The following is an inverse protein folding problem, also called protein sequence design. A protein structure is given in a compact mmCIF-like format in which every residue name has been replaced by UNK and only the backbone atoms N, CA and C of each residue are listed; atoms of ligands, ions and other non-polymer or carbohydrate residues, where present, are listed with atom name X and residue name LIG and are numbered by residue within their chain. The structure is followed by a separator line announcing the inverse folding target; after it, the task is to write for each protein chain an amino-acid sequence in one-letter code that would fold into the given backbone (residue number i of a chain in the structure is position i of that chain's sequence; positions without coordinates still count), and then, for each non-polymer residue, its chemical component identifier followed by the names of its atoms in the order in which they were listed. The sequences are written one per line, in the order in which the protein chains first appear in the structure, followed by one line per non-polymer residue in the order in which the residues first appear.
data_IF_085130368070
#
_entry.id   IF_085130368070
#
_cell.length_a   1.000
_cell.length_b   1.000
_cell.length_c   1.000
_cell.angle_alpha   90.00
_cell.angle_beta   90.00
_cell.angle_gamma   90.00
#
_symmetry.space_group_name_H-M   'P 1'
#
loop_
_entity.id
_entity.type
_entity.pdbx_description
1 polymer ?
#
# COMPACT_ATOMS: atom_id res chain seq x y z
N UNK A 1 -9.32 -25.98 18.39
CA UNK A 1 -9.01 -25.29 17.27
C UNK A 1 -8.58 -23.83 18.05
N UNK A 2 -7.46 -23.30 17.64
CA UNK A 2 -7.30 -21.71 18.11
C UNK A 2 -7.47 -20.89 16.91
N UNK A 3 -7.54 -19.61 16.64
CA UNK A 3 -7.64 -18.50 16.05
C UNK A 3 -9.02 -18.90 15.16
N UNK A 4 -10.17 -19.09 15.62
CA UNK A 4 -11.16 -20.19 15.12
C UNK A 4 -11.59 -19.13 13.75
N UNK A 5 -11.86 -18.11 14.58
CA UNK A 5 -12.75 -16.53 13.15
C UNK A 5 -11.73 -16.77 11.71
N UNK A 6 -10.45 -17.47 11.74
CA UNK A 6 -9.78 -17.47 10.17
C UNK A 6 -10.01 -18.49 9.63
N UNK A 7 -10.45 -19.77 10.03
CA UNK A 7 -11.20 -20.42 9.04
C UNK A 7 -12.18 -20.01 7.77
N UNK A 8 -11.65 -20.77 6.94
CA UNK A 8 -12.85 -21.02 5.83
C UNK A 8 -13.72 -22.20 5.74
N UNK A 9 -14.89 -22.38 4.72
CA UNK A 9 -15.83 -23.53 5.11
C UNK A 9 -15.25 -24.96 4.96
N UNK A 10 -14.16 -24.83 3.69
CA UNK A 10 -13.41 -26.60 3.48
C UNK A 10 -12.91 -27.09 5.15
N UNK A 11 -11.85 -26.39 5.77
CA UNK A 11 -11.33 -26.14 6.71
C UNK A 11 -12.65 -26.37 7.86
N UNK A 12 -13.54 -25.86 8.15
CA UNK A 12 -14.84 -26.23 9.18
C UNK A 12 -14.89 -28.15 8.41
N UNK A 13 -15.38 -27.89 7.62
CA UNK A 13 -15.96 -29.65 7.11
C UNK A 13 -14.74 -30.11 7.58
N UNK A 14 -13.47 -30.27 7.23
CA UNK A 14 -12.15 -31.42 7.76
C UNK A 14 -12.72 -31.08 9.28
N UNK A 15 -12.99 -29.78 9.94
CA UNK A 15 -12.92 -29.89 11.85
C UNK A 15 -14.56 -30.92 11.88
N UNK A 16 -15.59 -30.55 11.20
CA UNK A 16 -16.97 -31.78 11.38
C UNK A 16 -16.34 -32.80 11.48
N UNK A 17 -15.79 -33.23 10.18
CA UNK A 17 -15.45 -34.39 10.32
C UNK A 17 -14.83 -35.21 10.97
N UNK A 18 -13.57 -34.50 11.51
CA UNK A 18 -12.66 -34.98 12.89
C UNK A 18 -13.57 -35.25 14.40
N UNK A 19 -14.31 -34.03 14.25
CA UNK A 19 -15.25 -34.37 15.62
C UNK A 19 -16.46 -35.01 15.52
N UNK A 20 -16.32 -35.63 14.48
CA UNK A 20 -17.65 -36.99 14.50
C UNK A 20 -16.60 -38.85 14.66
N UNK A 21 -17.45 -39.15 15.94
CA UNK A 21 -18.85 -39.35 16.21
C UNK A 21 -18.78 -38.63 17.82
N UNK A 22 -17.85 -38.39 18.31
CA UNK A 22 -18.03 -37.79 19.62
C UNK A 22 -18.03 -36.71 19.99
N UNK A 23 -18.49 -35.39 18.87
CA UNK A 23 -18.55 -33.93 18.91
C UNK A 23 -18.05 -33.27 19.89
N UNK A 24 -16.67 -33.80 20.30
CA UNK A 24 -15.69 -33.21 21.11
C UNK A 24 -14.81 -31.90 20.95
N UNK A 25 -15.32 -30.62 20.96
CA UNK A 25 -14.64 -29.84 20.07
C UNK A 25 -14.80 -28.69 20.83
N UNK A 26 -13.59 -27.97 21.18
CA UNK A 26 -12.95 -26.71 21.62
C UNK A 26 -12.57 -25.96 20.79
N UNK A 27 -13.14 -25.20 20.48
CA UNK A 27 -12.61 -23.18 19.87
C UNK A 27 -12.27 -22.55 20.63
N UNK A 28 -11.17 -21.37 20.21
CA UNK A 28 -11.02 -20.21 20.64
C UNK A 28 -10.89 -19.57 19.64
N UNK A 29 -11.53 -17.95 19.41
CA UNK A 29 -11.27 -16.94 18.89
C UNK A 29 -12.03 -15.41 19.36
N UNK A 30 -11.26 -14.84 18.06
CA UNK A 30 -12.22 -13.66 18.20
C UNK A 30 -12.54 -12.90 16.75
N UNK A 31 -13.83 -12.89 17.18
CA UNK A 31 -14.33 -12.18 16.05
C UNK A 31 -13.80 -11.02 15.31
N UNK A 32 -13.63 -10.20 16.56
CA UNK A 32 -13.30 -8.57 16.06
C UNK A 32 -11.69 -8.50 15.32
N UNK A 33 -11.05 -9.71 15.54
CA UNK A 33 -9.56 -9.85 14.77
C UNK A 33 -9.90 -11.16 13.28
N UNK A 34 -10.99 -11.05 12.89
CA UNK A 34 -11.12 -12.04 11.70
C UNK A 34 -10.67 -10.73 10.68
N UNK A 35 -9.58 -11.01 9.77
CA UNK A 35 -8.90 -10.00 9.02
C UNK A 35 -8.64 -11.04 7.59
N UNK A 36 -8.91 -11.93 7.62
CA UNK A 36 -8.63 -12.62 6.31
C UNK A 36 -9.59 -13.60 5.62
N UNK A 37 -10.47 -12.56 5.13
CA UNK A 37 -11.55 -12.94 4.15
C UNK A 37 -11.12 -13.40 2.99
N UNK A 38 -9.98 -12.41 2.52
CA UNK A 38 -9.23 -12.41 1.44
C UNK A 38 -8.52 -13.64 1.26
N UNK A 39 -8.72 -14.96 1.89
CA UNK A 39 -8.29 -16.18 2.07
C UNK A 39 -9.67 -17.40 2.23
N UNK A 40 -10.64 -16.82 2.43
CA UNK A 40 -11.60 -17.27 2.19
C UNK A 40 -12.16 -17.51 3.67
N UNK A 41 -11.54 -17.06 4.83
CA UNK A 41 -12.26 -16.95 5.94
C UNK A 41 -13.57 -16.43 6.39
N UNK A 42 -14.81 -16.99 6.93
CA UNK A 42 -15.74 -16.88 7.19
C UNK A 42 -16.17 -16.60 8.65
N UNK A 43 -16.22 -15.56 9.38
CA UNK A 43 -16.25 -15.42 10.74
C UNK A 43 -17.90 -15.61 10.97
N UNK A 44 -18.65 -16.09 10.13
CA UNK A 44 -19.76 -16.63 10.07
C UNK A 44 -19.87 -17.28 10.73
N UNK A 45 -18.87 -18.74 10.59
CA UNK A 45 -18.97 -19.66 11.21
C UNK A 45 -18.68 -19.80 12.46
N UNK A 46 -17.84 -18.98 13.45
CA UNK A 46 -17.67 -18.72 14.57
C UNK A 46 -18.74 -18.15 14.89
N UNK A 47 -19.61 -17.64 14.45
CA UNK A 47 -20.83 -16.51 14.89
C UNK A 47 -22.18 -17.31 15.11
N UNK A 48 -21.90 -18.40 14.08
CA UNK A 48 -23.04 -19.31 13.95
C UNK A 48 -22.52 -20.99 14.81
N UNK A 49 -21.67 -20.79 15.49
CA UNK A 49 -20.79 -22.64 16.21
C UNK A 49 -22.34 -22.86 17.05
N UNK A 50 -22.83 -22.54 17.83
CA UNK A 50 -24.23 -22.83 18.87
C UNK A 50 -25.00 -23.50 18.05
N UNK A 51 -25.34 -22.82 16.95
CA UNK A 51 -26.73 -23.22 16.15
C UNK A 51 -25.96 -25.05 15.39
N UNK A 52 -24.81 -24.77 14.96
CA UNK A 52 -23.94 -26.03 14.41
C UNK A 52 -23.44 -27.37 15.47
N UNK A 53 -23.60 -26.63 16.88
CA UNK A 53 -23.66 -27.62 17.98
C UNK A 53 -24.43 -27.23 19.08
N UNK A 54 -25.16 -27.29 19.26
CA UNK A 54 -26.46 -27.22 20.16
C UNK A 54 -25.66 -27.68 21.39
N UNK A 55 -26.12 -27.05 22.32
CA UNK A 55 -25.38 -27.22 23.83
C UNK A 55 -24.04 -26.51 24.21
N UNK A 56 -23.44 -26.11 23.51
CA UNK A 56 -22.10 -25.07 23.17
C UNK A 56 -21.95 -24.60 24.42
N UNK A 57 -21.39 -24.72 25.42
CA UNK A 57 -20.94 -23.64 26.49
C UNK A 57 -19.83 -22.88 25.97
N UNK A 58 -20.19 -21.56 26.67
CA UNK A 58 -19.47 -19.98 25.85
C UNK A 58 -18.99 -19.67 27.14
N UNK A 59 -17.74 -19.19 26.83
CA UNK A 59 -16.47 -18.69 27.90
C UNK A 59 -16.07 -17.47 27.26
N UNK A 60 -16.60 -16.06 27.78
CA UNK A 60 -16.13 -14.94 27.58
C UNK A 60 -14.76 -14.63 28.14
N UNK A 61 -13.34 -14.24 27.92
CA UNK A 61 -12.32 -13.98 27.83
C UNK A 61 -12.61 -12.54 28.28
N UNK A 62 -12.74 -11.64 28.71
CA UNK A 62 -12.76 -10.13 28.41
C UNK A 62 -12.08 -9.16 29.16
N UNK A 63 -10.62 -9.74 29.55
CA UNK A 63 -9.62 -9.13 30.05
C UNK A 63 -8.73 -8.99 29.23
N UNK A 64 -8.93 -7.84 28.59
CA UNK A 64 -6.86 -8.09 28.42
C UNK A 64 -6.30 -6.81 28.92
N UNK A 65 -5.28 -7.95 28.69
CA UNK A 65 -3.78 -7.53 29.48
C UNK A 65 -2.62 -6.83 28.62
N UNK A 66 -2.89 -6.27 27.54
CA UNK A 66 -1.88 -5.92 26.75
C UNK A 66 -1.99 -3.99 26.41
N UNK A 67 -3.43 -3.96 26.35
CA UNK A 67 -3.69 -2.17 26.28
C UNK A 67 -3.56 -1.65 27.63
N UNK A 68 -3.24 -0.19 27.63
CA UNK A 68 -3.91 0.71 28.73
C UNK A 68 -5.08 0.88 28.47
N UNK A 69 -5.82 1.33 29.35
CA UNK A 69 -7.71 1.67 29.70
C UNK A 69 -7.73 2.59 28.44
N UNK A 70 -6.97 3.50 27.69
CA UNK A 70 -7.44 4.58 26.83
C UNK A 70 -7.20 4.05 25.94
N UNK A 71 -5.63 2.84 25.18
CA UNK A 71 -6.34 2.59 23.59
C UNK A 71 -7.90 1.25 23.51
N UNK A 72 -7.82 0.58 24.43
CA UNK A 72 -8.57 -0.22 25.05
C UNK A 72 -9.97 0.16 24.26
N UNK A 73 -10.46 1.82 25.15
CA UNK A 73 -11.46 2.23 25.10
C UNK A 73 -11.78 2.70 23.97
N UNK A 74 -10.84 3.25 23.22
CA UNK A 74 -10.84 3.84 21.89
C UNK A 74 -11.31 2.68 20.64
N UNK A 75 -10.29 1.66 21.10
CA UNK A 75 -10.42 1.23 19.75
C UNK A 75 -11.89 -0.14 19.67
N UNK A 76 -12.38 -0.06 21.34
CA UNK A 76 -13.83 -0.63 21.55
C UNK A 76 -14.92 0.23 20.57
N UNK A 77 -14.77 1.71 21.04
CA UNK A 77 -15.49 2.74 20.75
C UNK A 77 -15.97 1.77 18.87
N UNK A 78 -14.81 2.25 18.18
CA UNK A 78 -14.27 2.06 16.77
C UNK A 78 -15.25 0.77 16.50
N UNK A 79 -14.80 -0.11 16.75
CA UNK A 79 -15.33 -1.93 16.55
C UNK A 79 -16.67 -2.23 17.00
N UNK A 80 -17.27 -1.66 17.96
CA UNK A 80 -18.90 -1.35 18.15
C UNK A 80 -19.70 -1.30 16.97
N UNK A 81 -19.06 -0.62 16.07
CA UNK A 81 -19.87 0.12 14.57
C UNK A 81 -20.20 -1.52 13.77
N UNK A 82 -19.22 -1.72 14.11
CA UNK A 82 -19.54 -3.84 13.35
C UNK A 82 -20.82 -4.41 13.88
N UNK A 83 -21.88 -4.35 13.12
CA UNK A 83 -23.21 -5.17 13.44
C UNK A 83 -23.13 -6.95 13.49
N UNK A 84 -21.94 -7.45 12.45
CA UNK A 84 -21.69 -8.92 12.71
C UNK A 84 -20.70 -9.12 13.77
N UNK A 85 -20.81 -9.27 14.76
CA UNK A 85 -19.62 -9.59 16.08
C UNK A 85 -20.51 -9.95 17.40
N UNK A 86 -19.78 -10.83 18.34
CA UNK A 86 -20.27 -10.83 19.83
C UNK A 86 -20.54 -10.04 20.16
N UNK A 87 -21.37 -9.58 21.03
CA UNK A 87 -21.68 -8.31 22.11
C UNK A 87 -20.77 -8.88 23.50
N UNK A 88 -19.42 -8.06 23.61
CA UNK A 88 -18.41 -8.29 24.46
C UNK A 88 -18.43 -7.09 25.12
N UNK A 89 -17.73 -6.76 26.36
CA UNK A 89 -17.29 -5.53 26.81
C UNK A 89 -16.11 -5.90 27.67
N UNK A 90 -14.90 -5.33 26.64
CA UNK A 90 -13.77 -5.80 27.07
C UNK A 90 -13.12 -4.79 28.76
N UNK A 91 -12.11 -5.26 29.60
CA UNK A 91 -11.45 -4.42 30.52
C UNK A 91 -10.28 -4.48 30.48
N UNK A 92 -9.29 -3.53 31.30
CA UNK A 92 -7.61 -4.55 31.07
C UNK A 92 -7.56 -3.58 33.01
N UNK A 93 -6.37 -4.54 33.43
CA UNK A 93 -5.94 -4.38 34.72
C UNK A 93 -4.80 -3.13 34.68
N UNK A 94 -4.50 -2.59 33.33
CA UNK A 94 -3.20 -1.91 32.83
C UNK A 94 -3.70 -0.72 33.81
N UNK A 95 -2.86 0.49 33.33
CA UNK A 95 -2.86 2.07 33.93
C UNK A 95 -3.64 2.43 32.65
N UNK A 96 -4.51 3.33 33.34
CA UNK A 96 -5.25 4.32 32.12
C UNK A 96 -4.42 4.47 31.23
N UNK A 97 -3.08 5.20 31.19
CA UNK A 97 -2.54 5.42 29.74
C UNK A 97 -2.78 6.88 29.43
N UNK A 98 -1.77 6.93 28.64
CA UNK A 98 -2.36 8.58 28.07
C UNK A 98 -3.02 7.80 27.04
N UNK A 99 -3.77 9.44 26.52
CA UNK A 99 -5.35 9.25 25.43
C UNK A 99 -4.59 8.76 23.72
N UNK A 100 -5.46 8.56 23.36
CA UNK A 100 -4.79 7.88 21.73
C UNK A 100 -4.35 9.37 20.75
N UNK A 101 -3.48 9.47 20.24
CA UNK A 101 -2.99 10.95 19.52
C UNK A 101 -3.38 11.04 17.95
N UNK A 102 -4.35 11.47 17.68
CA UNK A 102 -4.48 11.88 16.15
C UNK A 102 -4.30 13.15 15.68
N UNK A 103 -3.47 12.67 14.96
CA UNK A 103 -2.35 13.34 14.28
C UNK A 103 -2.88 14.15 12.55
N UNK A 104 -3.15 15.25 12.90
CA UNK A 104 -3.21 15.63 11.63
C UNK A 104 -1.52 16.51 10.83
N UNK A 105 -1.04 16.06 9.42
CA UNK A 105 0.02 16.70 9.06
C UNK A 105 -0.43 16.97 7.57
N UNK A 106 0.35 17.39 7.20
CA UNK A 106 0.00 18.10 5.67
C UNK A 106 0.35 17.37 4.18
N UNK A 107 1.37 16.47 4.49
CA UNK A 107 2.16 15.29 3.25
C UNK A 107 2.61 14.32 4.06
N UNK A 108 2.84 13.42 3.12
CA UNK A 108 3.45 11.81 3.60
C UNK A 108 4.83 11.81 4.44
N UNK A 109 5.43 13.40 3.45
CA UNK A 109 7.02 12.82 3.83
C UNK A 109 6.76 13.37 5.66
N UNK A 110 5.93 14.88 5.64
CA UNK A 110 5.81 15.41 6.96
C UNK A 110 5.48 14.35 8.40
N UNK A 111 4.46 13.56 8.08
CA UNK A 111 4.15 12.85 8.56
C UNK A 111 5.50 11.29 8.87
N UNK A 112 5.99 11.35 7.87
CA UNK A 112 7.42 10.45 8.51
C UNK A 112 8.54 10.91 9.48
N UNK A 113 8.69 12.00 8.84
CA UNK A 113 9.57 13.21 9.89
C UNK A 113 9.04 13.36 11.23
N UNK A 114 7.64 12.85 11.54
CA UNK A 114 6.86 13.31 12.66
C UNK A 114 7.28 12.07 13.43
N UNK A 115 7.29 11.08 12.96
CA UNK A 115 7.08 9.58 13.49
C UNK A 115 8.94 9.47 13.41
N UNK A 116 9.48 9.95 12.93
CA UNK A 116 11.13 10.00 13.31
C UNK A 116 11.52 10.50 14.38
N UNK A 117 11.01 11.89 15.12
CA UNK A 117 11.17 12.94 15.96
C UNK A 117 10.74 12.38 17.33
N UNK A 118 9.81 11.57 17.10
CA UNK A 118 9.33 10.67 18.26
C UNK A 118 9.74 9.73 18.34
N UNK A 119 10.20 8.88 17.72
CA UNK A 119 11.26 8.15 17.88
C UNK A 119 12.41 8.37 18.32
N UNK A 120 13.00 9.19 17.93
CA UNK A 120 14.28 9.50 18.25
C UNK A 120 13.97 9.96 20.01
N UNK A 121 13.15 10.82 20.07
CA UNK A 121 12.68 11.07 21.87
C UNK A 121 12.91 9.79 22.58
N UNK A 122 12.25 8.81 22.19
CA UNK A 122 11.64 7.74 22.40
C UNK A 122 13.05 7.02 23.24
N UNK A 123 13.99 6.80 22.54
CA UNK A 123 15.62 5.93 22.48
C UNK A 123 16.21 7.25 23.09
N UNK A 124 15.82 8.48 23.30
CA UNK A 124 16.72 9.36 24.00
C UNK A 124 16.08 9.28 25.52
N UNK A 125 14.75 8.60 26.01
CA UNK A 125 14.00 8.49 26.86
C UNK A 125 14.37 7.07 27.20
N UNK A 126 15.29 6.29 26.81
CA UNK A 126 15.69 4.54 27.34
C UNK A 126 14.95 3.85 26.39
N UNK A 127 13.82 3.74 25.69
CA UNK A 127 13.08 3.00 25.33
C UNK A 127 13.76 2.38 23.71
N UNK A 128 13.72 1.35 23.29
CA UNK A 128 13.70 0.47 22.22
C UNK A 128 13.32 0.65 21.15
N UNK A 129 13.80 0.87 20.51
CA UNK A 129 13.23 0.74 18.34
C UNK A 129 12.57 -0.23 18.44
N UNK A 130 13.06 -1.95 19.10
CA UNK A 130 11.86 -2.79 18.82
C UNK A 130 10.60 -3.23 19.70
N UNK A 131 10.62 -1.57 20.09
CA UNK A 131 9.15 -1.80 21.53
C UNK A 131 8.37 -0.79 20.54
N UNK A 132 8.68 -0.78 19.38
CA UNK A 132 7.78 0.49 18.43
C UNK A 132 7.42 0.30 16.90
N UNK A 133 6.31 0.20 16.38
CA UNK A 133 5.77 -0.47 14.93
C UNK A 133 5.56 0.92 14.15
N UNK A 134 5.76 1.07 13.19
CA UNK A 134 4.94 2.09 12.29
C UNK A 134 4.01 0.95 11.20
N UNK A 135 2.77 1.03 11.09
CA UNK A 135 1.75 0.32 10.51
C UNK A 135 1.54 1.14 9.19
N UNK A 136 1.09 0.70 8.32
CA UNK A 136 0.18 0.73 7.13
C UNK A 136 -0.96 -0.22 6.56
N UNK A 137 -1.58 0.21 5.18
CA UNK A 137 -2.86 -0.75 5.24
C UNK A 137 -2.41 -1.63 4.05
N UNK A 138 -0.98 -1.42 2.98
CA UNK A 138 -0.54 -1.37 1.90
C UNK A 138 1.57 -1.42 2.39
N UNK A 139 2.08 -1.84 1.73
CA UNK A 139 3.59 -2.17 1.66
C UNK A 139 3.56 -0.83 0.76
N UNK A 140 3.19 -0.39 -0.28
CA UNK A 140 3.31 0.70 -1.09
C UNK A 140 3.43 1.80 -0.25
N UNK A 141 2.83 2.24 0.88
CA UNK A 141 2.28 3.50 1.54
C UNK A 141 3.34 3.53 2.41
N UNK A 142 4.31 2.39 2.88
CA UNK A 142 5.24 2.62 3.60
C UNK A 142 6.50 3.12 3.21
N UNK A 143 6.80 3.48 1.64
CA UNK A 143 7.87 3.68 1.20
C UNK A 143 8.05 5.14 1.77
N UNK A 144 7.89 6.28 2.12
CA UNK A 144 7.89 7.71 2.62
C UNK A 144 8.58 7.62 3.90
N UNK A 145 8.07 6.43 4.65
CA UNK A 145 8.80 6.15 6.17
C UNK A 145 10.05 5.83 5.91
N UNK A 146 10.34 4.69 4.73
CA UNK A 146 11.14 4.01 5.06
C UNK A 146 12.25 4.50 4.26
N UNK A 147 12.12 5.73 3.21
CA UNK A 147 12.94 6.77 2.91
C UNK A 147 13.84 7.98 3.96
N UNK A 148 12.54 7.75 4.72
CA UNK A 148 13.03 9.00 6.06
C UNK A 148 13.73 8.30 7.04
N UNK A 149 14.00 6.94 7.30
CA UNK A 149 14.35 6.17 8.31
C UNK A 149 16.10 5.72 7.47
N UNK A 150 16.28 5.70 5.60
CA UNK A 150 17.35 5.53 5.31
C UNK A 150 18.21 6.62 5.39
N UNK A 151 17.32 8.00 5.19
CA UNK A 151 17.81 9.22 5.19
C UNK A 151 18.44 9.50 6.42
N UNK A 152 18.12 8.82 7.51
CA UNK A 152 18.44 9.60 9.17
C UNK A 152 18.90 8.73 9.67
N UNK A 153 19.65 7.17 8.87
CA UNK A 153 20.32 6.19 9.32
C UNK A 153 19.53 5.60 10.56
N UNK A 154 18.22 5.97 10.95
CA UNK A 154 17.85 4.92 12.05
C UNK A 154 17.83 3.27 11.12
N UNK A 155 17.56 2.54 12.34
CA UNK A 155 17.14 1.38 11.86
C UNK A 155 16.11 0.68 12.06
N UNK A 156 15.88 -0.24 11.05
CA UNK A 156 14.58 -0.57 10.57
C UNK A 156 14.40 -2.04 10.25
N UNK A 157 12.93 -2.72 10.79
CA UNK A 157 12.84 -4.15 10.55
C UNK A 157 11.58 -4.28 9.45
N UNK A 158 11.58 -5.09 8.32
CA UNK A 158 10.58 -5.18 7.74
C UNK A 158 10.13 -6.38 7.28
N UNK A 159 8.87 -7.27 6.85
CA UNK A 159 8.96 -8.73 6.33
C UNK A 159 9.04 -8.44 5.22
N UNK A 160 7.94 -7.73 4.70
CA UNK A 160 7.58 -7.50 3.09
C UNK A 160 8.56 -6.65 2.42
N UNK A 161 9.54 -7.05 1.37
CA UNK A 161 10.43 -6.30 0.52
C UNK A 161 9.27 -5.49 -0.17
N UNK A 162 10.06 -3.97 -0.38
CA UNK A 162 9.28 -3.22 -1.11
C UNK A 162 9.38 -3.19 -2.51
N UNK A 163 8.10 -3.35 -3.14
CA UNK A 163 8.86 -3.69 -4.51
C UNK A 163 9.52 -2.01 -5.33
N UNK A 164 10.67 -2.70 -6.46
CA UNK A 164 11.03 -1.31 -7.01
C UNK A 164 10.04 -0.58 -7.92
N UNK A 165 9.68 0.43 -7.82
CA UNK A 165 8.47 1.24 -8.38
C UNK A 165 8.87 1.37 -10.28
N UNK A 166 10.28 1.33 -10.14
CA UNK A 166 11.21 1.72 -11.67
C UNK A 166 11.50 0.52 -12.05
N UNK A 167 11.41 -0.64 -11.80
CA UNK A 167 11.18 -1.98 -11.90
C UNK A 167 9.95 -2.07 -12.96
N UNK A 168 9.04 -1.26 -12.66
CA UNK A 168 7.48 -1.42 -13.27
C UNK A 168 7.03 -1.05 -14.76
N UNK A 169 6.80 -1.64 -15.58
CA UNK A 169 6.78 -1.28 -16.87
C UNK A 169 6.27 -0.21 -17.44
N UNK A 170 5.20 0.85 -16.47
CA UNK A 170 4.88 2.04 -16.65
C UNK A 170 6.38 2.87 -16.69
N UNK A 171 6.97 2.65 -16.06
CA UNK A 171 8.58 3.54 -15.33
C UNK A 171 9.68 3.63 -16.94
N UNK A 172 9.42 1.94 -16.99
CA UNK A 172 10.61 2.01 -18.40
C UNK A 172 9.96 2.23 -19.43
N UNK A 173 8.44 2.55 -19.77
CA UNK A 173 7.73 3.51 -20.82
C UNK A 173 8.09 4.55 -20.69
N UNK A 174 8.38 5.76 -19.17
CA UNK A 174 8.43 6.68 -19.40
C UNK A 174 9.59 7.20 -19.74
N UNK A 175 10.75 6.06 -19.28
CA UNK A 175 12.10 5.88 -19.86
C UNK A 175 12.72 5.75 -21.38
N UNK A 176 11.60 5.18 -21.79
CA UNK A 176 12.14 4.75 -23.70
C UNK A 176 11.35 5.62 -23.97
N UNK A 177 10.20 6.60 -23.40
CA UNK A 177 10.30 7.88 -24.45
C UNK A 177 10.74 8.75 -24.10
N UNK A 178 11.60 9.13 -22.74
CA UNK A 178 12.57 10.34 -22.76
C UNK A 178 14.09 10.08 -23.45
N UNK A 179 14.40 8.56 -23.35
CA UNK A 179 15.53 8.15 -23.88
C UNK A 179 15.26 8.58 -25.87
N UNK A 180 14.24 8.08 -26.69
CA UNK A 180 14.13 8.39 -27.82
C UNK A 180 14.12 9.80 -28.01
N UNK A 181 13.29 10.67 -27.17
CA UNK A 181 13.68 12.17 -27.52
C UNK A 181 15.25 12.76 -26.93
N UNK A 182 15.84 11.91 -26.24
CA UNK A 182 17.38 12.32 -26.54
C UNK A 182 18.25 11.56 -27.77
N UNK A 183 17.59 10.98 -28.54
CA UNK A 183 17.84 10.82 -29.65
C UNK A 183 18.17 8.99 -29.66
N UNK A 184 18.24 8.13 -28.87
CA UNK A 184 18.42 7.35 -28.66
C UNK A 184 16.58 5.87 -29.20
N UNK A 185 16.41 6.30 -30.79
CA UNK A 185 15.60 5.66 -31.51
C UNK A 185 16.25 3.90 -31.73
N UNK A 186 16.29 3.58 -30.69
CA UNK A 186 16.86 1.75 -31.04
C UNK A 186 15.52 1.06 -31.09
N UNK A 187 15.39 0.23 -31.65
CA UNK A 187 14.73 -0.62 -32.30
C UNK A 187 13.55 -1.32 -30.97
N UNK A 188 14.56 -1.18 -30.19
CA UNK A 188 13.76 -2.21 -28.82
C UNK A 188 13.11 -1.38 -28.14
N UNK A 189 13.51 0.17 -27.85
CA UNK A 189 12.66 1.25 -27.28
C UNK A 189 11.55 1.85 -27.77
N UNK A 190 11.76 1.79 -29.46
CA UNK A 190 10.52 2.44 -30.14
C UNK A 190 9.29 1.46 -30.04
N UNK A 191 9.92 0.18 -30.28
CA UNK A 191 8.50 -0.95 -30.04
C UNK A 191 7.97 -0.91 -28.76
N UNK A 192 8.51 -0.78 -27.68
CA UNK A 192 8.02 -0.74 -26.47
C UNK A 192 6.95 0.26 -26.00
N UNK A 193 7.02 1.60 -26.85
CA UNK A 193 6.36 2.52 -26.78
C UNK A 193 5.78 2.78 -27.92
N UNK A 194 6.05 2.49 -29.41
CA UNK A 194 4.73 3.48 -30.40
C UNK A 194 3.70 3.23 -30.75
N UNK A 195 2.76 2.32 -29.91
CA UNK A 195 1.62 2.07 -29.91
C UNK A 195 0.58 2.27 -28.35
N UNK A 196 1.74 3.20 -27.82
CA UNK A 196 1.35 4.00 -26.32
C UNK A 196 1.42 5.26 -25.78
N UNK A 197 0.05 5.74 -26.49
CA UNK A 197 -1.09 5.35 -27.47
C UNK A 197 -1.04 4.92 -28.52
N UNK A 198 -1.79 4.38 -29.00
CA UNK A 198 -1.80 3.41 -30.05
C UNK A 198 -2.21 4.55 -31.40
N UNK A 199 -0.92 4.46 -31.95
CA UNK A 199 -0.89 4.79 -33.42
C UNK A 199 -0.82 3.73 -34.56
N UNK A 200 -1.35 2.76 -34.56
CA UNK A 200 -1.55 1.67 -35.41
C UNK A 200 0.22 1.17 -36.09
N UNK A 201 0.91 1.79 -35.65
CA UNK A 201 2.43 1.14 -36.24
C UNK A 201 2.40 -0.40 -36.40
N UNK A 202 2.77 -1.20 -37.40
CA UNK A 202 3.18 -2.21 -37.47
C UNK A 202 4.46 -2.82 -37.36
N UNK A 203 4.59 -3.48 -36.65
CA UNK A 203 6.45 -3.99 -36.33
C UNK A 203 6.78 -4.58 -37.90
N UNK A 204 6.33 -4.85 -39.14
CA UNK A 204 7.02 -4.82 -40.12
C UNK A 204 7.59 -3.44 -40.63
N UNK A 205 7.08 -2.33 -40.33
CA UNK A 205 7.70 -0.89 -40.52
C UNK A 205 8.66 -0.67 -40.10
N UNK A 206 8.86 -1.84 -38.79
CA UNK A 206 9.92 -1.23 -37.82
C UNK A 206 10.81 -2.67 -37.82
N UNK A 207 11.68 -2.70 -39.04
CA UNK A 207 12.53 -3.43 -39.79
C UNK A 207 14.35 -3.16 -38.76
N UNK A 208 14.84 -1.72 -39.35
CA UNK A 208 15.79 -1.66 -38.84
C UNK A 208 16.30 -1.37 -37.21
N UNK A 209 17.81 -1.57 -36.84
CA UNK A 209 18.37 -1.86 -35.75
C UNK A 209 18.22 -0.59 -35.27
N UNK A 210 17.87 0.59 -35.92
CA UNK A 210 17.81 1.93 -35.35
C UNK A 210 16.77 2.68 -35.99
N UNK A 211 15.65 3.08 -35.57
CA UNK A 211 14.41 3.44 -36.32
C UNK A 211 14.37 5.07 -36.68
N UNK A 212 14.19 4.70 -38.20
CA UNK A 212 14.16 6.56 -38.75
C UNK A 212 12.71 7.07 -38.95
N UNK A 213 12.48 7.81 -38.59
CA UNK A 213 11.01 8.41 -38.27
C UNK A 213 10.46 8.72 -40.34
N UNK A 214 11.73 8.89 -41.06
CA UNK A 214 11.57 9.39 -42.26
C UNK A 214 11.52 7.96 -43.54
N UNK A 215 12.04 6.85 -42.90
CA UNK A 215 11.84 5.38 -43.15
C UNK A 215 10.22 5.01 -43.09
N UNK A 216 9.95 5.62 -41.53
CA UNK A 216 8.37 4.78 -41.68
C UNK A 216 7.06 5.76 -42.30
N UNK A 217 7.46 7.29 -42.55
CA UNK A 217 6.90 7.42 -43.98
C UNK A 217 6.87 7.51 -44.81
N UNK A 218 7.63 7.18 -44.97
CA UNK A 218 7.97 6.36 -46.57
C UNK A 218 7.24 4.63 -46.65
N UNK A 219 6.99 4.06 -45.65
CA UNK A 219 6.07 2.79 -45.49
C UNK A 219 5.27 2.93 -45.61
N UNK A 220 4.41 4.25 -45.16
CA UNK A 220 3.29 4.83 -44.92
C UNK A 220 2.46 5.43 -46.13
N UNK A 221 3.49 6.14 -46.98
CA UNK A 221 3.29 6.98 -48.01
C UNK A 221 2.14 7.42 -48.82
N UNK A 222 1.62 5.96 -49.10
CA UNK A 222 0.23 6.43 -49.32
C UNK A 222 -1.27 6.47 -48.32
N UNK A 223 -1.24 6.44 -46.91
CA UNK A 223 -1.48 6.72 -45.67
C UNK A 223 -1.27 7.47 -44.86
N UNK A 224 -2.09 8.98 -45.71
CA UNK A 224 -1.41 10.30 -45.13
C UNK A 224 -1.62 10.48 -43.73
N UNK A 225 -3.05 9.98 -42.93
CA UNK A 225 -3.38 9.74 -41.77
C UNK A 225 -2.15 9.22 -40.73
N UNK A 226 -1.23 7.98 -41.65
CA UNK A 226 -0.66 6.95 -40.65
C UNK A 226 1.03 8.42 -40.77
N UNK A 227 1.21 9.33 -41.83
CA UNK A 227 2.62 10.42 -41.79
C UNK A 227 2.02 11.65 -40.45
N UNK A 228 0.67 11.83 -40.87
CA UNK A 228 0.18 12.93 -39.71
C UNK A 228 0.17 12.49 -38.12
N UNK A 229 0.29 11.19 -37.46
CA UNK A 229 0.82 10.36 -36.65
C UNK A 229 2.10 10.09 -36.05
N UNK A 230 3.13 9.87 -37.27
CA UNK A 230 4.18 9.58 -37.19
C UNK A 230 5.18 11.52 -37.28
N UNK A 231 4.53 12.04 -37.55
CA UNK A 231 4.70 13.80 -37.73
C UNK A 231 4.41 14.50 -36.43
N UNK A 232 3.43 14.14 -35.71
CA UNK A 232 3.00 14.15 -33.67
C UNK A 232 4.07 13.56 -33.16
N UNK A 233 4.80 12.13 -33.67
CA UNK A 233 4.77 12.07 -32.99
C UNK A 233 6.81 12.55 -32.62
N UNK A 234 7.25 12.69 -33.69
CA UNK A 234 8.18 14.00 -33.98
C UNK A 234 8.29 14.97 -33.22
N UNK A 235 7.38 16.02 -33.50
CA UNK A 235 6.56 16.91 -32.72
C UNK A 235 7.28 16.68 -31.17
N UNK A 236 6.38 15.90 -30.19
CA UNK A 236 6.14 15.11 -29.12
C UNK A 236 7.88 15.00 -28.78
N UNK A 237 8.34 14.26 -29.34
CA UNK A 237 9.72 13.76 -29.28
C UNK A 237 10.81 15.10 -29.39
N UNK A 238 10.20 16.06 -29.83
CA UNK A 238 11.10 17.16 -29.96
C UNK A 238 10.72 18.14 -28.94
N UNK A 239 9.62 18.77 -28.37
CA UNK A 239 9.35 18.95 -27.35
C UNK A 239 10.05 18.49 -26.05
N UNK A 240 9.61 16.97 -26.01
CA UNK A 240 10.38 16.20 -24.82
C UNK A 240 11.49 16.15 -24.16
N UNK A 241 12.20 16.89 -25.59
CA UNK A 241 13.72 17.25 -25.37
C UNK A 241 14.19 17.95 -24.50
N UNK A 242 13.34 18.92 -24.30
CA UNK A 242 14.02 20.25 -23.63
C UNK A 242 12.88 20.57 -22.29
N UNK A 243 12.35 19.36 -21.61
CA UNK A 243 11.70 19.16 -20.95
C UNK A 243 12.80 18.82 -19.59
N UNK A 244 12.35 19.16 -18.38
CA UNK A 244 12.50 18.37 -16.92
C UNK A 244 12.04 16.97 -17.08
N UNK A 245 12.78 16.71 -16.17
CA UNK A 245 11.98 14.92 -15.99
C UNK A 245 10.51 15.11 -14.96
N UNK A 246 9.94 16.01 -14.29
CA UNK A 246 8.88 16.05 -13.70
C UNK A 246 7.83 17.03 -14.95
N UNK A 247 8.19 17.64 -15.95
CA UNK A 247 7.66 17.81 -17.05
C UNK A 247 7.70 17.19 -17.94
N UNK A 248 8.39 16.59 -18.31
CA UNK A 248 8.60 15.24 -19.45
C UNK A 248 7.65 14.52 -18.86
N UNK A 249 7.65 13.59 -17.52
CA UNK A 249 6.49 12.50 -17.06
C UNK A 249 4.92 13.07 -17.41
N UNK A 250 4.40 14.59 -17.03
CA UNK A 250 3.65 14.97 -16.96
C UNK A 250 3.06 15.09 -18.33
N UNK A 251 4.04 15.75 -19.16
CA UNK A 251 3.70 15.62 -20.73
C UNK A 251 3.50 14.38 -21.37
N UNK A 252 4.69 13.37 -20.71
CA UNK A 252 3.81 11.88 -21.71
C UNK A 252 2.84 11.49 -21.26
N UNK A 253 2.08 11.81 -19.73
CA UNK A 253 0.85 11.04 -19.04
C UNK A 253 -0.18 12.00 -20.29
N UNK A 254 -0.69 13.42 -20.01
CA UNK A 254 -1.16 14.04 -20.43
C UNK A 254 -1.15 14.91 -22.06
N UNK A 255 0.08 14.80 -22.41
CA UNK A 255 0.27 15.68 -23.53
C UNK A 255 0.62 14.60 -25.17
N UNK A 256 0.71 13.46 -24.72
CA UNK A 256 1.46 12.19 -25.37
C UNK A 256 0.06 11.60 -25.46
N UNK A 257 -1.37 11.30 -24.58
CA UNK A 257 -1.54 10.37 -23.98
C UNK A 257 -1.28 8.72 -23.28
N UNK A 258 -0.27 9.08 -22.73
CA UNK A 258 -0.19 7.78 -21.99
C UNK A 258 -1.29 7.12 -21.23
N UNK A 259 -1.85 8.09 -20.18
CA UNK A 259 -2.71 7.75 -19.17
C UNK A 259 -4.16 7.25 -19.76
N UNK A 260 -4.42 7.72 -21.19
CA UNK A 260 -5.47 7.36 -21.87
C UNK A 260 -5.79 5.73 -22.34
N UNK A 261 -4.56 5.56 -22.71
CA UNK A 261 -3.55 4.14 -23.19
C UNK A 261 -3.61 3.38 -21.90
N UNK A 262 -3.75 3.70 -21.08
CA UNK A 262 -3.58 3.06 -19.71
C UNK A 262 -5.06 2.71 -18.89
N UNK A 263 -5.69 3.69 -19.69
CA UNK A 263 -6.99 3.60 -19.03
C UNK A 263 -7.66 2.22 -19.45
N UNK A 264 -7.44 2.38 -21.21
CA UNK A 264 -7.77 1.16 -22.39
C UNK A 264 -7.17 0.34 -21.88
N UNK A 265 -5.63 0.02 -21.83
CA UNK A 265 -5.06 -1.32 -21.41
C UNK A 265 -6.08 -1.84 -19.96
N UNK A 266 -6.16 -0.79 -18.98
CA UNK A 266 -6.61 -1.31 -17.72
C UNK A 266 -8.18 -1.89 -17.94
N UNK A 267 -9.50 -1.48 -18.88
CA UNK A 267 -10.22 -1.64 -18.95
C UNK A 267 -10.25 -3.36 -19.82
N UNK A 268 -9.24 -3.73 -20.38
CA UNK A 268 -8.91 -4.60 -21.86
C UNK A 268 -8.51 -5.90 -20.51
N UNK A 269 -7.60 -5.44 -19.36
CA UNK A 269 -7.31 -6.17 -18.41
C UNK A 269 -8.31 -6.93 -17.31
N UNK A 270 -8.75 -6.16 -17.44
CA UNK A 270 -10.18 -5.98 -15.89
C UNK A 270 -9.36 -5.94 -14.63
N UNK A 271 -8.38 -4.48 -14.61
CA UNK A 271 -7.92 -4.49 -13.88
C UNK A 271 -7.96 -2.83 -13.42
N UNK A 272 -8.16 -2.35 -11.91
CA UNK A 272 -8.47 -0.99 -12.19
C UNK A 272 -7.36 -0.25 -12.24
N UNK A 273 -7.56 1.24 -13.10
CA UNK A 273 -6.61 2.50 -13.81
C UNK A 273 -5.84 2.99 -12.61
N UNK A 274 -6.91 3.13 -11.43
CA UNK A 274 -6.35 4.36 -10.48
C UNK A 274 -4.98 3.65 -9.67
N UNK A 275 -5.10 2.09 -9.73
CA UNK A 275 -3.40 1.58 -9.66
C UNK A 275 -2.30 1.79 -10.15
N UNK A 276 -2.72 2.04 -11.52
CA UNK A 276 -1.41 2.53 -12.66
C UNK A 276 -1.30 3.78 -12.28
N UNK A 277 -2.41 4.68 -12.34
CA UNK A 277 -2.11 6.17 -11.72
C UNK A 277 -1.28 6.51 -11.06
N UNK A 278 -2.13 5.84 -9.90
CA UNK A 278 -1.34 6.45 -8.28
C UNK A 278 0.04 5.60 -8.91
N UNK A 279 0.93 4.75 -9.45
CA UNK A 279 2.04 4.46 -9.68
C UNK A 279 2.45 5.92 -10.58
N UNK A 280 2.03 5.90 -11.19
CA UNK A 280 2.92 7.09 -12.42
C UNK A 280 2.69 8.69 -11.71
N UNK A 281 1.79 8.66 -10.46
CA UNK A 281 1.88 9.71 -9.36
C UNK A 281 2.88 9.80 -8.38
N UNK A 282 3.18 8.27 -7.99
CA UNK A 282 5.03 8.23 -7.41
C UNK A 282 6.07 8.31 -7.99
N UNK A 283 5.60 8.06 -9.24
CA UNK A 283 7.22 8.24 -10.49
C UNK A 283 7.29 9.82 -10.38
N UNK A 284 6.44 10.13 -10.96
CA UNK A 284 6.43 11.70 -11.84
C UNK A 284 6.84 12.83 -10.23
N UNK A 285 6.60 12.02 -8.97
CA UNK A 285 6.97 12.80 -7.50
C UNK A 285 8.07 12.68 -7.36
N UNK A 286 8.58 11.44 -7.22
CA UNK A 286 9.90 11.12 -6.98
C UNK A 286 11.26 12.19 -8.39
N UNK A 287 10.45 12.79 -9.41
CA UNK A 287 11.32 13.52 -9.88
C UNK A 287 11.37 15.27 -9.88
N UNK A 288 10.92 15.40 -9.06
CA UNK A 288 10.79 16.48 -8.90
C UNK A 288 11.99 17.38 -7.77
N UNK A 289 12.59 18.51 -8.53
CA UNK A 289 14.05 19.03 -8.01
C UNK A 289 14.82 18.24 -8.77
N UNK A 290 15.05 17.43 -10.05
CA UNK A 290 15.44 16.72 -10.95
C UNK A 290 15.70 17.70 -11.98
N UNK A 291 16.93 18.16 -12.71
CA UNK A 291 16.96 18.73 -13.54
C UNK A 291 17.70 18.14 -15.27
N UNK A 292 17.96 17.05 -14.93
CA UNK A 292 18.41 16.36 -16.25
C UNK A 292 17.65 14.39 -16.00
N UNK A 293 17.71 14.17 -17.37
CA UNK A 293 17.11 12.82 -17.22
C UNK A 293 18.31 11.46 -16.29
N UNK A 294 19.96 11.85 -16.58
CA UNK A 294 20.89 11.13 -15.93
C UNK A 294 20.55 11.16 -14.57
N UNK A 295 20.00 12.57 -13.89
CA UNK A 295 20.19 12.25 -12.42
C UNK A 295 18.90 11.76 -12.25
N UNK A 296 17.82 11.43 -12.97
CA UNK A 296 17.06 10.59 -12.51
C UNK A 296 17.25 8.98 -12.85
N UNK A 297 18.13 8.66 -13.37
CA UNK A 297 18.46 7.37 -13.57
C UNK A 297 19.50 7.03 -12.48
N UNK A 298 20.12 7.77 -12.28
CA UNK A 298 21.47 7.85 -10.92
C UNK A 298 20.57 7.41 -9.66
N UNK A 299 19.67 8.27 -9.46
CA UNK A 299 18.54 8.25 -8.28
C UNK A 299 17.62 6.88 -8.43
N UNK A 300 17.28 6.72 -9.69
CA UNK A 300 16.43 5.13 -9.76
C UNK A 300 17.50 3.88 -9.22
N UNK A 301 18.82 4.32 -10.21
CA UNK A 301 20.40 3.49 -9.23
C UNK A 301 20.23 3.32 -7.83
N UNK A 302 20.72 4.35 -7.21
CA UNK A 302 20.58 4.38 -6.05
C UNK A 302 19.68 3.87 -4.82
N UNK A 303 18.23 4.22 -5.50
CA UNK A 303 17.09 3.87 -4.50
C UNK A 303 17.37 2.21 -4.73
N UNK A 304 16.97 1.85 -6.01
CA UNK A 304 17.63 -0.36 -6.19
C UNK A 304 18.66 -0.74 -5.70
N UNK A 305 19.56 -0.06 -5.43
CA UNK A 305 21.08 -0.63 -4.30
C UNK A 305 20.28 -0.34 -3.00
N UNK A 306 19.81 0.87 -2.61
CA UNK A 306 19.18 0.80 -1.28
C UNK A 306 18.31 -0.10 -0.59
N UNK A 307 17.47 -0.57 -1.60
CA UNK A 307 16.52 -1.73 -1.19
C UNK A 307 17.21 -3.00 -1.26
N UNK A 308 18.41 -3.25 -2.08
CA UNK A 308 18.90 -4.27 -2.30
C UNK A 308 19.56 -4.56 -0.79
N UNK A 309 20.13 -3.69 0.04
CA UNK A 309 21.65 -3.17 1.13
C UNK A 309 20.18 -3.84 2.14
N UNK A 310 19.28 -3.14 2.15
CA UNK A 310 18.08 -3.73 3.10
C UNK A 310 17.68 -5.03 3.27
N UNK A 311 17.61 -5.62 2.07
CA UNK A 311 17.25 -6.98 2.08
C UNK A 311 18.24 -8.03 2.63
N UNK A 312 19.30 -7.49 2.46
CA UNK A 312 20.76 -8.33 2.92
C UNK A 312 20.23 -8.00 3.93
N UNK A 313 20.69 -6.90 4.58
CA UNK A 313 20.73 -6.36 6.05
C UNK A 313 19.19 -7.53 7.12
N UNK A 314 17.79 -7.62 6.40
CA UNK A 314 17.20 -7.98 7.34
C UNK A 314 17.17 -9.40 7.56
N UNK A 315 18.34 -10.22 6.29
CA UNK A 315 18.59 -11.83 6.63
C UNK A 315 19.46 -11.93 7.75
N UNK A 316 19.85 -10.71 8.82
CA UNK A 316 20.62 -10.83 9.65
C UNK A 316 19.69 -10.37 10.90
N UNK A 317 19.81 -10.51 12.34
CA UNK A 317 18.40 -9.79 12.83
C UNK A 317 18.63 -8.66 13.12
N UNK A 318 18.22 -7.73 12.44
CA UNK A 318 18.20 -6.41 12.72
C UNK A 318 17.24 -5.91 14.01
N UNK A 319 18.26 -5.24 14.57
CA UNK A 319 17.27 -4.73 16.01
C UNK A 319 16.88 -2.87 15.12
N UNK A 320 15.51 -3.05 15.51
CA UNK A 320 14.87 -1.36 15.01
C UNK A 320 13.60 -1.46 14.79
N UNK A 321 12.80 -0.11 14.08
CA UNK A 321 11.39 -0.26 14.57
C UNK A 321 10.79 -1.00 13.28
N UNK A 322 9.75 -2.12 13.85
CA UNK A 322 8.76 -2.67 13.00
C UNK A 322 8.43 -1.75 11.87
N UNK A 323 8.30 -2.02 10.62
CA UNK A 323 8.24 -1.79 9.25
C UNK A 323 6.34 -2.89 9.07
N UNK A 324 5.60 -2.71 9.10
CA UNK A 324 4.43 -3.25 8.97
C UNK A 324 3.39 -3.21 8.21
N UNK A 325 2.71 -4.23 7.72
CA UNK A 325 1.21 -3.84 7.07
C UNK A 325 0.30 -4.21 8.71
N UNK A 326 -1.08 -3.74 8.52
CA UNK A 326 -1.73 -3.78 9.78
C UNK A 326 -2.09 -5.73 9.38
N UNK A 327 -2.02 -6.58 8.50
CA UNK A 327 -2.37 -7.53 8.24
C UNK A 327 -1.63 -8.51 8.88
N UNK A 328 -0.08 -8.11 8.75
CA UNK A 328 1.27 -8.80 9.72
C UNK A 328 1.53 -8.63 10.41
N UNK A 329 1.25 -7.66 10.89
CA UNK A 329 1.34 -6.97 12.47
C UNK A 329 0.26 -7.86 13.68
N UNK A 330 -0.46 -9.36 12.71
CA UNK A 330 -1.60 -9.80 13.64
C UNK A 330 -0.53 -10.76 14.63
N UNK A 331 -1.22 -10.92 15.89
CA UNK A 331 -0.22 -11.63 16.70
C UNK A 331 0.71 -11.11 17.60
N UNK A 332 1.74 -9.66 17.20
CA UNK A 332 2.37 -9.08 17.69
C UNK A 332 2.05 -7.89 18.59
N UNK A 333 3.12 -7.62 18.97
CA UNK A 333 2.30 -6.20 20.62
C UNK A 333 3.87 -5.42 20.50
N UNK A 334 3.99 -4.38 20.51
CA UNK A 334 4.71 -2.84 20.79
C UNK A 334 4.44 -1.77 22.27
N UNK A 335 5.18 -1.52 23.07
CA UNK A 335 5.04 -0.84 23.07
C UNK A 335 4.61 0.53 22.98
N UNK A 336 4.81 1.16 21.59
CA UNK A 336 4.82 2.68 20.91
C UNK A 336 4.06 2.34 19.65
N UNK A 337 2.84 2.05 18.57
CA UNK A 337 2.64 1.90 17.56
C UNK A 337 2.02 3.35 16.85
N UNK A 338 2.56 3.49 15.80
CA UNK A 338 1.94 4.77 14.58
C UNK A 338 0.98 4.10 13.52
N UNK A 339 -0.59 4.65 13.12
CA UNK A 339 -0.66 3.86 12.20
C UNK A 339 -0.22 4.81 11.48
N UNK A 340 -0.02 4.74 9.95
CA UNK A 340 0.19 5.97 9.53
C UNK A 340 -1.13 6.09 8.07
N UNK A 341 -1.41 6.96 7.35
CA UNK A 341 -2.40 7.23 5.82
C UNK A 341 -3.86 7.11 6.83
N UNK A 342 -4.27 7.34 7.71
CA UNK A 342 -5.74 7.05 8.23
C UNK A 342 -6.17 7.84 7.45
N UNK A 343 -6.70 7.51 6.43
CA UNK A 343 -7.38 8.62 5.34
C UNK A 343 -8.10 7.91 4.40
N UNK A 344 -9.61 8.65 4.39
CA UNK A 344 -10.66 7.65 3.36
C UNK A 344 -9.75 7.40 1.74
N UNK A 345 -10.08 5.91 1.39
CA UNK A 345 -9.18 5.37 0.38
C UNK A 345 -7.98 4.54 1.07
N UNK A 346 -7.44 4.58 1.90
CA UNK A 346 -6.27 3.87 2.45
C UNK A 346 -6.74 3.70 3.92
N UNK A 347 -7.32 3.85 4.82
CA UNK A 347 -8.21 3.01 5.89
C UNK A 347 -9.50 3.72 6.43
N UNK A 348 -10.48 3.20 5.64
CA UNK A 348 -10.55 2.08 5.14
C UNK A 348 -10.17 2.26 3.35
N UNK A 349 -9.65 0.96 3.18
CA UNK A 349 -9.31 0.52 1.85
C UNK A 349 -10.40 1.16 0.93
N UNK A 350 -9.71 1.77 -0.39
CA UNK A 350 -11.08 1.88 -1.24
C UNK A 350 -11.29 0.63 -2.33
N UNK A 351 -11.48 -0.33 -2.01
CA UNK A 351 -11.99 -1.29 -2.53
C UNK A 351 -12.93 -1.65 -1.28
N UNK A 352 -13.03 -1.28 -0.24
CA UNK A 352 -14.16 -1.48 0.32
C UNK A 352 -15.38 -0.82 0.48
N UNK A 353 -16.30 -1.44 -0.66
CA UNK A 353 -17.31 -0.37 -1.31
C UNK A 353 -18.51 -1.31 -0.39
N UNK A 354 -18.71 -2.43 -0.07
CA UNK A 354 -19.99 -3.15 0.83
C UNK A 354 -19.94 -2.62 2.28
N UNK A 355 -20.86 -3.33 2.75
CA UNK A 355 -20.70 -2.81 4.20
C UNK A 355 -19.82 -4.11 5.04
N UNK A 356 -20.02 -5.25 4.64
CA UNK A 356 -18.98 -6.84 5.14
C UNK A 356 -17.74 -5.80 5.14
N UNK A 357 -17.71 -5.80 4.18
CA UNK A 357 -16.00 -5.15 3.54
C UNK A 357 -15.24 -4.11 4.47
N UNK A 358 -16.35 -2.94 4.60
CA UNK A 358 -16.04 -2.08 5.77
C UNK A 358 -16.40 -2.62 6.85
N UNK A 359 -16.79 -3.59 7.53
CA UNK A 359 -16.93 -4.10 8.74
C UNK A 359 -15.26 -4.87 8.89
N UNK A 360 -14.70 -5.54 7.88
CA UNK A 360 -14.17 -6.33 7.96
C UNK A 360 -12.24 -4.92 7.68
N UNK A 361 -12.49 -3.98 7.16
CA UNK A 361 -11.22 -2.69 7.11
C UNK A 361 -11.43 -2.22 9.08
N UNK A 362 -12.56 -2.17 9.25
CA UNK A 362 -12.50 -1.68 10.60
C UNK A 362 -12.12 -2.68 11.69
N UNK A 363 -11.92 -4.39 11.07
CA UNK A 363 -11.60 -5.01 11.97
C UNK A 363 -10.17 -5.20 12.04
N UNK A 364 -9.56 -4.88 10.74
CA UNK A 364 -8.19 -4.69 10.57
C UNK A 364 -7.51 -3.42 11.36
N UNK A 365 -8.52 -2.37 11.39
CA UNK A 365 -7.68 -1.29 11.87
C UNK A 365 -7.68 -1.08 13.95
N UNK A 366 -9.21 -2.23 14.05
CA UNK A 366 -8.96 -2.40 15.21
C UNK A 366 -8.04 -3.66 15.83
N UNK A 367 -7.34 -4.01 15.21
CA UNK A 367 -6.38 -5.04 15.01
C UNK A 367 -4.70 -4.09 15.21
N UNK A 368 -4.59 -3.34 14.47
CA UNK A 368 -3.75 -2.40 14.49
C UNK A 368 -3.32 -1.73 15.18
N UNK A 369 -4.20 -1.11 15.34
CA UNK A 369 -4.72 -0.09 17.37
C UNK A 369 -4.14 -1.34 18.74
N UNK A 370 -4.63 -2.39 18.88
CA UNK A 370 -4.90 -3.41 19.92
C UNK A 370 -3.31 -3.85 19.75
N UNK A 371 -2.72 -3.86 18.94
CA UNK A 371 -1.11 -3.76 18.70
C UNK A 371 -0.05 -2.66 19.84
N UNK A 372 -0.71 -1.80 20.42
CA UNK A 372 -0.22 -1.26 21.13
C UNK A 372 -0.40 -1.62 22.62
N UNK A 373 0.72 -1.56 22.93
CA UNK A 373 0.53 -1.59 24.85
C UNK A 373 0.34 -0.04 25.75
N UNK A 374 1.43 0.69 24.97
CA UNK A 374 1.04 2.06 25.90
C UNK A 374 1.13 3.26 24.91
N UNK A 375 1.46 3.62 23.79
CA UNK A 375 0.95 4.39 23.16
C UNK A 375 0.54 4.07 21.65
N UNK A 376 -0.07 4.98 21.42
CA UNK A 376 -1.54 4.78 19.65
C UNK A 376 -1.18 6.14 19.39
N UNK A 377 -0.44 6.26 18.22
CA UNK A 377 -0.89 7.34 17.38
C UNK A 377 -1.58 7.22 15.88
N UNK A 378 -2.49 8.18 15.36
CA UNK A 378 -3.34 7.36 14.44
C UNK A 378 -3.11 9.09 13.40
N UNK A 379 -2.00 8.81 12.66
CA UNK A 379 -1.52 9.57 11.87
C UNK A 379 -2.56 9.94 10.07
N UNK A 380 -2.81 10.99 9.31
CA UNK A 380 -3.65 11.51 8.33
C UNK A 380 -2.89 12.83 7.59
N UNK A 381 -2.97 12.77 6.51
CA UNK A 381 -2.60 13.46 6.07
C UNK A 381 -4.03 14.70 5.20
N UNK A 382 -3.68 15.81 5.21
CA UNK A 382 -4.30 16.77 4.51
C UNK A 382 -4.09 16.42 2.94
N UNK A 383 -2.78 16.27 2.28
CA UNK A 383 -3.03 16.28 0.98
C UNK A 383 -1.70 15.29 0.21
N UNK A 384 -2.13 14.60 -0.31
CA UNK A 384 -1.01 14.08 -1.55
C UNK A 384 -0.60 13.60 -3.04
N UNK A 385 0.33 14.37 -3.60
CA UNK A 385 0.58 13.81 -4.98
C UNK A 385 -0.34 15.59 -5.46
N UNK A 386 -0.11 16.92 -4.79
CA UNK A 386 -1.12 17.86 -4.80
C UNK A 386 -2.56 17.46 -4.70
N UNK A 387 -2.97 16.43 -4.24
CA UNK A 387 -4.51 16.56 -4.35
C UNK A 387 -5.03 16.37 -2.76
N UNK A 388 -5.87 16.82 -2.55
CA UNK A 388 -6.45 16.99 -0.93
C UNK A 388 -6.90 15.45 -0.65
N UNK A 389 -6.73 15.44 0.97
CA UNK A 389 -7.12 13.80 1.04
C UNK A 389 -8.11 13.51 2.61
N UNK A 390 -9.27 13.02 2.19
CA UNK A 390 -9.98 13.59 3.16
C UNK A 390 -9.66 12.38 4.71
N UNK A 391 -9.93 12.58 5.55
CA UNK A 391 -9.89 12.05 7.26
C UNK A 391 -11.00 10.87 7.20
N UNK A 392 -10.05 10.04 7.57
CA UNK A 392 -10.68 8.51 7.62
C UNK A 392 -12.21 8.55 8.75
N UNK A 393 -12.97 7.70 8.41
CA UNK A 393 -14.37 7.58 9.21
C UNK A 393 -14.04 7.10 10.32
N UNK A 394 -13.11 6.15 10.17
CA UNK A 394 -12.70 5.24 11.37
C UNK A 394 -12.14 6.40 12.70
N UNK A 395 -11.52 7.56 12.44
CA UNK A 395 -11.27 8.30 13.14
C UNK A 395 -12.37 8.94 14.19
N UNK A 396 -13.35 9.35 13.53
CA UNK A 396 -14.51 9.64 13.85
C UNK A 396 -15.15 8.40 14.70
N UNK A 397 -15.40 7.44 14.89
CA UNK A 397 -15.67 6.28 15.54
C UNK A 397 -14.96 6.57 16.66
N UNK A 398 -13.45 6.59 16.48
CA UNK A 398 -12.54 6.46 17.39
C UNK A 398 -13.20 7.67 18.92
N UNK A 399 -12.61 8.80 17.89
CA UNK A 399 -13.19 10.24 19.27
C UNK A 399 -14.40 9.83 20.08
N UNK A 400 -16.09 9.24 19.22
CA UNK A 400 -17.02 9.04 19.64
C UNK A 400 -17.10 7.83 19.96
#
# INVERSE_FOLDING_TARGET
VDEFQDINPVQYDVIRLLAEPRKNLFIVGDDDQSIYHFRGARPQIMLNFEKDYPGTQKVLLNVNYRCTEEILNSAMRMIKHNKNRFPKKLSTPNEKGCPVQICQLEQPRQQSLFVLKDLQKFVEAGGSLEDAAVLFRTNLEAENMVNVLMEFHLPFTMKERLPNRYEHWNCRNLLDYMEMAQGDMSRKRFLAVMNRPNRYISREAVYEKRVSLESLRMYYEEKEWMCDRIDLLEEQLKLLRQMKPYAAVNFIRHGIGYEEYLRDYAAYRKIKSEELFELLDRIQESTKGMDSLEQWKEHMEDYGNKLKEQAARQSQKSEGVTISTLHSVKGLEYERVYILNVNEGSIPYKKAVLEEQLEEERRLFYVGMTRARKKLFLCYVTHQFEKERERSRFLEEVEN
#
